data_IF_982276296987
#
_entry.id   IF_982276296987
#
_cell.length_a   1.000
_cell.length_b   1.000
_cell.length_c   1.000
_cell.angle_alpha   90.00
_cell.angle_beta   90.00
_cell.angle_gamma   90.00
#
_symmetry.space_group_name_H-M   'P 1'
#
loop_
_entity.id
_entity.type
_entity.pdbx_description
1 polymer ?
#
# COMPACT_ATOMS: atom_id res chain seq x y z
N UNK A 1 6.10 -4.03 14.81
CA UNK A 1 5.33 -3.03 15.57
C UNK A 1 5.63 -1.68 14.67
N UNK A 2 6.13 -1.37 14.76
CA UNK A 2 6.48 0.08 14.05
C UNK A 2 6.50 0.02 12.94
N UNK A 3 6.87 -0.51 12.05
CA UNK A 3 6.73 -0.38 10.50
C UNK A 3 5.44 -1.04 10.21
N UNK A 4 4.39 -1.42 11.17
CA UNK A 4 2.90 -1.45 10.50
C UNK A 4 2.14 0.26 10.44
N UNK A 5 2.29 0.50 11.97
CA UNK A 5 1.77 1.90 12.00
C UNK A 5 2.11 3.01 10.94
N UNK A 6 3.40 3.10 10.82
CA UNK A 6 4.05 3.85 9.76
C UNK A 6 3.40 3.68 8.24
N UNK A 7 3.15 1.98 7.90
CA UNK A 7 2.63 1.98 6.70
C UNK A 7 1.27 2.24 6.91
N UNK A 8 0.31 2.20 7.90
CA UNK A 8 -0.84 2.33 8.10
C UNK A 8 -0.93 3.63 7.79
N UNK A 9 -0.10 4.73 8.72
CA UNK A 9 -0.19 6.31 8.38
C UNK A 9 0.01 6.97 7.20
N UNK A 10 1.07 5.92 5.98
CA UNK A 10 1.37 6.81 4.85
C UNK A 10 0.20 6.12 4.12
N UNK A 11 -0.53 4.81 4.29
CA UNK A 11 -1.84 4.26 3.15
C UNK A 11 -3.22 5.08 3.77
N UNK A 12 -3.37 5.90 5.09
CA UNK A 12 -4.14 6.95 4.86
C UNK A 12 -3.99 8.06 4.51
N UNK A 13 -2.49 8.92 4.58
CA UNK A 13 -2.61 10.04 3.48
C UNK A 13 -2.06 9.70 2.21
N UNK A 14 -2.03 9.25 1.96
CA UNK A 14 -1.85 8.72 0.24
C UNK A 14 -3.06 8.22 0.13
N UNK A 15 -3.90 7.59 0.36
CA UNK A 15 -5.63 7.64 0.33
C UNK A 15 -5.84 8.81 0.22
N UNK A 16 -5.92 9.29 1.28
CA UNK A 16 -6.71 10.61 1.21
C UNK A 16 -6.26 11.75 0.21
N UNK A 17 -4.81 11.59 -0.45
CA UNK A 17 -4.31 12.82 -1.01
C UNK A 17 -5.12 11.86 -2.57
N UNK A 18 -5.46 10.50 -2.69
CA UNK A 18 -6.04 10.06 -4.12
C UNK A 18 -7.56 10.31 -3.97
N UNK A 19 -8.02 10.91 -2.84
CA UNK A 19 -9.59 10.80 -2.92
C UNK A 19 -10.16 9.68 -2.81
N UNK A 20 -9.52 8.44 -2.27
CA UNK A 20 -10.23 7.26 -1.72
C UNK A 20 -11.56 7.52 -0.80
N UNK A 21 -12.65 6.87 -1.14
CA UNK A 21 -13.36 7.08 -0.08
C UNK A 21 -12.79 6.22 1.49
N UNK A 22 -13.38 6.90 2.32
CA UNK A 22 -13.43 6.29 3.87
C UNK A 22 -13.57 4.91 3.89
N UNK A 23 -14.21 3.79 3.32
CA UNK A 23 -14.28 2.74 3.14
C UNK A 23 -13.30 1.86 2.39
N UNK A 24 -12.82 2.62 1.54
CA UNK A 24 -12.00 2.41 1.00
C UNK A 24 -10.45 2.11 1.46
N UNK A 25 -10.62 3.40 2.38
CA UNK A 25 -9.07 3.68 3.18
C UNK A 25 -9.32 2.39 3.96
N UNK A 26 -10.05 2.08 5.40
CA UNK A 26 -10.39 1.46 5.99
C UNK A 26 -10.48 -0.57 5.64
N UNK A 27 -10.83 -0.62 4.55
CA UNK A 27 -10.66 -1.74 3.40
C UNK A 27 -9.02 -2.32 3.55
N UNK A 28 -8.52 -1.54 2.86
CA UNK A 28 -7.06 -1.35 2.24
C UNK A 28 -6.29 -1.73 4.15
N UNK A 29 -6.83 -0.75 5.18
CA UNK A 29 -6.04 -0.80 6.38
C UNK A 29 -6.58 -2.79 6.86
N UNK A 30 -7.65 -2.95 6.94
CA UNK A 30 -7.94 -4.15 7.10
C UNK A 30 -7.03 -5.32 6.39
N UNK A 31 -7.06 -5.40 5.07
CA UNK A 31 -6.06 -5.79 4.18
C UNK A 31 -4.45 -5.88 4.67
N UNK A 32 -3.93 -4.71 5.27
CA UNK A 32 -2.53 -4.22 5.76
C UNK A 32 -2.42 -5.14 7.19
N UNK A 33 -3.70 -5.05 7.49
CA UNK A 33 -3.33 -5.88 9.01
C UNK A 33 -3.69 -7.66 8.99
N UNK A 34 -4.42 -7.98 7.67
CA UNK A 34 -4.32 -9.37 7.41
C UNK A 34 -3.06 -10.16 6.49
N UNK A 35 -2.54 -9.44 5.52
CA UNK A 35 -1.29 -9.30 5.17
C UNK A 35 -0.17 -9.61 5.91
N UNK A 36 -0.12 -8.68 7.18
CA UNK A 36 1.21 -8.78 8.18
C UNK A 36 0.98 -10.28 8.62
N UNK A 37 -0.39 -10.72 8.92
CA UNK A 37 -0.52 -11.56 10.16
C UNK A 37 -0.30 -13.14 8.98
N UNK A 38 0.24 -13.12 7.74
CA UNK A 38 -0.04 -14.17 7.26
C UNK A 38 1.29 -14.13 6.32
N UNK A 39 1.80 -13.13 6.18
CA UNK A 39 3.00 -12.90 5.02
C UNK A 39 3.94 -11.81 6.36
N UNK A 40 5.38 -12.28 6.77
CA UNK A 40 6.50 -11.47 7.63
C UNK A 40 6.61 -10.99 6.90
N UNK A 41 7.08 -9.81 7.39
CA UNK A 41 7.30 -8.54 7.12
C UNK A 41 6.64 -7.56 5.55
N UNK A 42 5.25 -8.29 5.84
CA UNK A 42 4.60 -7.41 4.28
C UNK A 42 4.47 -5.68 4.71
N UNK A 43 4.44 -5.33 6.17
CA UNK A 43 3.99 -4.23 6.24
C UNK A 43 5.44 -3.43 5.75
N UNK A 44 6.13 -3.92 5.93
CA UNK A 44 7.84 -3.18 5.70
C UNK A 44 7.97 -3.01 3.95
N UNK A 45 7.55 -4.04 3.18
CA UNK A 45 7.50 -4.09 2.01
C UNK A 45 6.27 -2.83 1.63
N UNK A 46 5.37 -2.57 1.92
CA UNK A 46 4.19 -2.44 2.16
C UNK A 46 4.23 -0.69 2.19
N UNK A 47 5.15 -0.03 3.02
CA UNK A 47 5.78 1.19 3.45
C UNK A 47 6.77 1.55 2.53
N UNK A 48 7.78 0.29 1.90
CA UNK A 48 8.67 1.08 0.83
C UNK A 48 8.01 1.20 -0.27
N UNK A 49 7.20 0.53 -0.78
CA UNK A 49 6.29 0.38 -2.07
C UNK A 49 5.45 1.95 -1.75
N UNK A 50 4.99 1.70 -1.28
CA UNK A 50 3.98 3.53 -0.31
C UNK A 50 4.92 4.82 -0.39
N UNK A 51 5.99 4.64 -0.34
CA UNK A 51 7.02 5.69 -0.09
C UNK A 51 7.63 5.96 -1.17
N UNK A 52 8.11 4.85 -1.83
CA UNK A 52 8.84 5.19 -3.31
C UNK A 52 7.99 5.64 -4.45
N UNK A 53 6.10 4.91 -4.37
CA UNK A 53 5.25 5.67 -5.12
C UNK A 53 4.25 6.60 -4.83
N UNK A 54 5.01 7.48 -3.43
CA UNK A 54 4.50 8.70 -2.81
C UNK A 54 4.93 10.13 -3.79
N UNK A 55 6.39 10.11 -4.54
CA UNK A 55 6.13 11.77 -4.89
C UNK A 55 5.37 11.48 -6.77
N UNK A 56 5.14 10.07 -7.07
CA UNK A 56 4.61 10.07 -7.92
C UNK A 56 2.96 10.33 -8.04
N UNK A 57 2.33 9.66 -7.21
CA UNK A 57 1.01 9.67 -6.37
C UNK A 57 0.39 11.39 -6.53
N UNK A 58 1.81 12.07 -5.68
CA UNK A 58 1.63 13.51 -5.41
C UNK A 58 1.81 14.13 -6.54
N UNK A 59 2.30 14.00 -7.53
CA UNK A 59 2.51 14.86 -8.91
C UNK A 59 1.22 14.45 -9.96
N UNK A 60 0.09 13.50 -9.77
CA UNK A 60 -0.81 12.68 -10.74
C UNK A 60 -1.96 13.54 -10.30
N UNK A 61 -2.16 14.64 -11.21
CA UNK A 61 -2.97 16.21 -11.75
C UNK A 61 -3.94 15.38 -11.82
N UNK A 62 -4.11 14.02 -12.62
CA UNK A 62 -5.60 13.68 -13.47
C UNK A 62 -5.99 12.38 -12.26
N UNK A 63 -7.25 12.88 -11.58
CA UNK A 63 -7.65 12.03 -10.56
C UNK A 63 -8.02 10.49 -10.97
N UNK A 64 -8.62 10.02 -12.56
CA UNK A 64 -9.07 8.58 -12.92
C UNK A 64 -8.08 7.92 -12.74
N UNK A 65 -6.63 7.91 -13.01
CA UNK A 65 -5.09 7.15 -12.47
C UNK A 65 -4.93 6.88 -11.72
N UNK A 66 -5.08 8.08 -10.54
CA UNK A 66 -4.20 8.26 -9.34
C UNK A 66 -4.83 6.52 -8.14
N UNK A 67 -6.15 6.21 -8.70
CA UNK A 67 -7.27 5.50 -7.45
C UNK A 67 -5.96 4.26 -8.17
N UNK A 68 -6.41 3.37 -9.53
CA UNK A 68 -5.99 2.17 -10.28
C UNK A 68 -4.16 2.16 -9.66
N UNK A 69 -3.04 3.20 -9.61
CA UNK A 69 -2.09 3.35 -9.30
C UNK A 69 -1.61 3.05 -7.86
N UNK A 70 -2.58 3.68 -7.03
CA UNK A 70 -2.34 3.16 -5.67
C UNK A 70 -2.96 1.59 -5.37
N UNK A 71 -3.57 1.22 -6.13
CA UNK A 71 -4.23 0.15 -5.28
C UNK A 71 -3.13 -1.30 -6.17
N UNK A 72 -2.61 -1.17 -7.43
CA UNK A 72 -1.41 -1.69 -8.08
C UNK A 72 -0.68 -1.50 -6.77
N UNK A 73 0.06 -0.35 -6.08
CA UNK A 73 1.49 -0.14 -4.96
C UNK A 73 0.65 -1.25 -4.01
N UNK A 74 -0.32 -0.88 -3.25
CA UNK A 74 -0.35 -1.18 -2.17
C UNK A 74 -0.71 -3.34 -2.64
N UNK A 75 -0.63 -3.74 -3.74
CA UNK A 75 -0.94 -5.13 -4.02
C UNK A 75 0.43 -5.28 -4.16
N UNK A 76 1.36 -4.73 -3.84
CA UNK A 76 3.22 -4.98 -4.46
C UNK A 76 3.36 -6.06 -2.92
N UNK A 77 3.13 -6.02 -2.07
CA UNK A 77 3.45 -6.86 -0.49
C UNK A 77 3.04 -8.72 -1.61
N UNK A 78 2.34 -8.84 -1.97
CA UNK A 78 1.45 -9.77 -2.58
C UNK A 78 2.61 -10.20 -3.30
N UNK A 79 2.88 -9.47 -4.77
CA UNK A 79 3.51 -9.80 -5.81
C UNK A 79 5.38 -10.53 -5.50
N UNK A 80 5.73 -9.40 -4.84
CA UNK A 80 6.87 -9.84 -3.65
C UNK A 80 6.47 -11.00 -2.88
N UNK A 81 6.06 -11.52 -2.33
CA UNK A 81 5.96 -12.67 -1.64
C UNK A 81 5.58 -13.88 -2.76
N UNK A 82 4.95 -13.32 -3.81
CA UNK A 82 5.06 -14.77 -4.93
C UNK A 82 6.18 -15.03 -5.53
N UNK A 83 7.11 -14.01 -5.79
CA UNK A 83 8.15 -13.65 -6.23
C UNK A 83 9.59 -14.58 -5.36
N UNK A 84 9.37 -14.10 -4.51
CA UNK A 84 10.05 -15.27 -2.99
C UNK A 84 9.70 -16.24 -3.18
N UNK A 85 8.85 -16.74 -2.83
CA UNK A 85 8.09 -18.69 -2.57
C UNK A 85 8.40 -19.24 -4.08
N UNK A 86 8.03 -18.04 -5.40
CA UNK A 86 8.86 -18.88 -6.83
C UNK A 86 10.24 -18.95 -7.05
N UNK A 87 11.03 -18.82 -6.33
CA UNK A 87 12.64 -19.39 -6.22
C UNK A 87 13.73 -17.87 -6.81
N UNK A 88 13.00 -16.90 -6.38
CA UNK A 88 13.88 -15.85 -6.65
C UNK A 88 14.45 -15.56 -8.04
#
# INVERSE_FOLDING_TARGET
MIPLLAAALFLVGLGKKVHLSGTEIVCWLCYLLGAEFFIEESAIHMLIALFLFAPIMARVKNPPYAKPIFRSVALFPLAVHFYLNLGG
#
